data_IF_672728883021
#
_entry.id   IF_672728883021
#
_cell.length_a   1.000
_cell.length_b   1.000
_cell.length_c   1.000
_cell.angle_alpha   90.00
_cell.angle_beta   90.00
_cell.angle_gamma   90.00
#
_symmetry.space_group_name_H-M   'P 1'
#
loop_
_entity.id
_entity.type
_entity.pdbx_description
1 polymer ?
#
# COMPACT_ATOMS: atom_id res chain seq x y z
N UNK A 1 -23.09 40.95 5.19
CA UNK A 1 -22.37 40.37 6.17
C UNK A 1 -22.97 38.98 6.79
N UNK A 2 -22.23 38.02 6.43
CA UNK A 2 -22.86 36.47 6.75
C UNK A 2 -23.21 36.57 8.39
N UNK A 3 -24.42 35.89 8.54
CA UNK A 3 -24.79 35.67 9.93
C UNK A 3 -23.94 34.57 10.70
N UNK A 4 -23.52 34.48 11.70
CA UNK A 4 -22.77 33.08 12.29
C UNK A 4 -23.42 31.83 11.91
N UNK A 5 -24.64 31.98 11.51
CA UNK A 5 -25.65 30.31 11.49
C UNK A 5 -25.05 30.40 10.01
N UNK A 6 -24.97 31.38 9.15
CA UNK A 6 -24.58 30.78 7.41
C UNK A 6 -23.13 30.65 7.29
N UNK A 7 -21.93 31.11 8.12
CA UNK A 7 -20.49 30.77 8.43
C UNK A 7 -20.76 29.19 9.02
N UNK A 8 -21.33 28.86 9.69
CA UNK A 8 -21.50 27.32 10.50
C UNK A 8 -21.79 26.29 9.57
N UNK A 9 -22.86 27.16 8.35
CA UNK A 9 -23.65 26.48 7.36
C UNK A 9 -23.27 26.33 6.13
N UNK A 10 -22.26 27.02 5.82
CA UNK A 10 -21.35 26.82 4.90
C UNK A 10 -20.56 25.67 4.99
N UNK A 11 -21.58 24.52 4.22
CA UNK A 11 -21.17 23.11 3.89
C UNK A 11 -19.99 23.16 2.72
N UNK A 12 -18.65 23.33 3.25
CA UNK A 12 -17.58 22.83 2.72
C UNK A 12 -17.55 21.42 2.89
N UNK A 13 -18.28 20.85 1.91
CA UNK A 13 -18.36 19.26 1.72
C UNK A 13 -16.94 19.22 2.31
N UNK A 14 -16.58 18.34 3.26
CA UNK A 14 -15.07 18.07 3.20
C UNK A 14 -15.04 16.81 2.46
N UNK A 15 -14.06 16.99 1.34
CA UNK A 15 -13.22 15.71 0.38
C UNK A 15 -12.78 15.30 1.25
N UNK A 16 -13.25 13.56 1.43
CA UNK A 16 -12.12 12.28 2.49
C UNK A 16 -11.47 11.94 1.21
N UNK A 17 -10.57 11.20 1.53
CA UNK A 17 -9.33 10.66 0.64
C UNK A 17 -9.23 9.53 1.61
N UNK A 18 -9.53 8.11 1.40
CA UNK A 18 -9.00 6.90 2.10
C UNK A 18 -7.95 6.61 1.42
N UNK A 19 -6.77 5.88 1.77
CA UNK A 19 -5.87 5.04 1.15
C UNK A 19 -5.46 4.14 1.48
N UNK A 20 -5.35 3.13 0.12
CA UNK A 20 -5.21 1.53 0.68
C UNK A 20 -3.84 0.75 0.29
N UNK A 21 -3.35 0.00 0.54
CA UNK A 21 -1.97 -0.93 -0.08
C UNK A 21 -2.55 -2.12 -0.65
N UNK A 22 -4.02 -2.61 -0.54
CA UNK A 22 -4.24 -3.33 -0.36
C UNK A 22 -5.43 -3.31 -1.82
N UNK A 23 -4.53 -3.78 -2.82
CA UNK A 23 -4.62 -3.58 -4.22
C UNK A 23 -6.01 -4.79 -4.67
N UNK A 24 -6.05 -6.01 -4.44
CA UNK A 24 -7.28 -6.63 -3.89
C UNK A 24 -8.79 -6.14 -3.47
N UNK A 25 -8.49 -5.09 -2.59
CA UNK A 25 -9.70 -4.90 -1.77
C UNK A 25 -10.13 -3.85 -2.74
N UNK A 26 -8.52 -3.17 -3.09
CA UNK A 26 -9.09 -1.42 -4.06
C UNK A 26 -9.87 -2.01 -5.39
N UNK A 27 -9.35 -3.43 -6.13
CA UNK A 27 -10.09 -3.56 -7.09
C UNK A 27 -11.92 -4.32 -7.01
N UNK A 28 -11.38 -4.66 -5.64
CA UNK A 28 -13.10 -5.42 -5.57
C UNK A 28 -14.04 -4.25 -5.39
N UNK A 29 -13.40 -2.74 -4.44
CA UNK A 29 -14.12 -1.65 -4.31
C UNK A 29 -14.41 -0.78 -5.49
N UNK A 30 -13.76 -0.74 -6.19
CA UNK A 30 -14.10 0.28 -7.71
C UNK A 30 -14.15 -0.29 -8.69
N UNK A 31 -13.94 -1.54 -9.10
CA UNK A 31 -14.15 -2.62 -9.83
C UNK A 31 -15.51 -2.90 -9.89
N UNK A 32 -16.78 -2.67 -10.60
CA UNK A 32 -18.03 -3.77 -10.33
C UNK A 32 -17.79 -5.07 -10.90
N UNK A 33 -16.63 -5.21 -11.54
CA UNK A 33 -16.40 -6.70 -12.04
C UNK A 33 -16.45 -7.96 -10.98
N UNK A 34 -15.82 -7.52 -10.04
CA UNK A 34 -15.88 -8.24 -9.44
C UNK A 34 -16.44 -8.74 -8.09
N UNK A 35 -16.76 -9.77 -8.11
CA UNK A 35 -17.86 -10.47 -6.82
C UNK A 35 -17.12 -11.35 -6.04
N UNK A 36 -16.70 -11.35 -4.82
CA UNK A 36 -15.95 -12.11 -4.04
C UNK A 36 -16.75 -13.50 -3.97
N UNK A 37 -16.48 -15.01 -3.89
CA UNK A 37 -17.32 -16.23 -3.81
C UNK A 37 -18.01 -16.08 -2.46
N UNK A 38 -17.50 -15.70 -1.25
CA UNK A 38 -17.82 -15.96 0.32
C UNK A 38 -18.51 -14.56 0.31
N UNK A 39 -19.90 -15.06 0.55
CA UNK A 39 -21.14 -14.27 1.17
C UNK A 39 -21.38 -13.14 1.69
N UNK A 40 -20.07 -13.92 2.70
CA UNK A 40 -19.74 -12.66 3.98
C UNK A 40 -19.29 -11.69 3.67
N UNK A 41 -18.05 -11.68 2.67
CA UNK A 41 -17.30 -10.59 2.23
C UNK A 41 -17.95 -10.10 0.85
N UNK A 42 -19.15 -10.28 0.69
CA UNK A 42 -20.38 -9.88 -0.54
C UNK A 42 -20.81 -8.45 0.20
N UNK A 43 -21.23 -8.63 1.58
CA UNK A 43 -22.09 -7.79 2.25
C UNK A 43 -21.14 -6.83 2.73
N UNK A 44 -19.99 -6.72 2.94
CA UNK A 44 -19.02 -6.00 3.31
C UNK A 44 -18.20 -4.98 2.16
N UNK A 45 -18.15 -5.57 0.87
CA UNK A 45 -17.93 -5.15 -0.38
C UNK A 45 -19.13 -3.88 -0.24
N UNK A 46 -20.47 -4.42 -0.36
CA UNK A 46 -21.53 -3.94 -1.04
C UNK A 46 -21.32 -2.47 0.00
N UNK A 47 -21.32 -2.24 1.16
CA UNK A 47 -21.36 -1.31 2.06
C UNK A 47 -19.81 -0.63 1.66
N UNK A 48 -18.58 -0.69 1.80
CA UNK A 48 -17.50 -0.01 0.97
C UNK A 48 -17.90 0.38 -0.25
N UNK A 49 -18.23 -0.26 -1.16
CA UNK A 49 -18.96 0.64 -2.61
C UNK A 49 -19.89 1.49 -2.10
N UNK A 50 -20.96 1.37 -1.62
CA UNK A 50 -22.19 2.49 -1.02
C UNK A 50 -21.12 3.63 -0.01
N UNK A 51 -20.43 3.54 0.89
CA UNK A 51 -19.96 5.07 1.89
C UNK A 51 -18.54 5.33 0.58
N UNK A 52 -17.93 4.50 -0.36
CA UNK A 52 -17.16 5.64 -1.48
C UNK A 52 -17.66 5.85 -2.67
N UNK A 53 -19.24 5.49 -2.53
CA UNK A 53 -20.45 6.34 -3.68
C UNK A 53 -20.85 7.70 -3.39
N UNK A 54 -20.55 7.68 -1.92
CA UNK A 54 -20.62 9.07 -1.25
C UNK A 54 -20.21 10.39 -1.92
N UNK A 55 -20.67 11.39 -2.12
CA UNK A 55 -19.97 12.26 -3.09
C UNK A 55 -19.06 13.13 -2.00
N UNK A 56 -17.75 13.03 -2.66
CA UNK A 56 -16.90 13.78 -2.02
C UNK A 56 -15.37 12.30 -0.96
N UNK A 57 -16.36 11.22 -1.24
CA UNK A 57 -15.70 10.38 -0.54
C UNK A 57 -14.78 9.57 -1.79
N UNK A 58 -13.37 9.35 -1.44
CA UNK A 58 -12.71 8.80 -3.11
C UNK A 58 -11.79 7.63 -2.36
N UNK A 59 -11.73 6.31 -2.66
CA UNK A 59 -10.96 5.17 -2.63
C UNK A 59 -9.70 5.13 -3.47
N UNK A 60 -8.27 5.12 -2.63
CA UNK A 60 -7.23 5.28 -3.64
C UNK A 60 -6.13 4.13 -3.41
N UNK A 61 -5.73 3.72 -4.42
CA UNK A 61 -4.82 2.65 -4.32
C UNK A 61 -3.70 3.50 -4.23
N UNK A 62 -2.06 3.13 -3.23
CA UNK A 62 -1.05 3.22 -3.40
C UNK A 62 -0.01 2.07 -3.07
N UNK A 63 1.29 2.28 -3.31
CA UNK A 63 2.20 1.62 -3.05
C UNK A 63 2.38 1.37 -1.46
N UNK A 64 2.79 0.07 -1.12
CA UNK A 64 2.89 0.01 0.12
C UNK A 64 3.88 0.56 0.99
N UNK A 65 5.09 0.84 -0.03
CA UNK A 65 6.10 1.75 0.41
C UNK A 65 6.19 3.14 0.49
N UNK A 66 5.17 3.90 0.27
CA UNK A 66 4.46 5.21 0.53
C UNK A 66 3.74 5.42 1.49
N UNK A 67 2.60 4.30 2.12
CA UNK A 67 1.98 3.67 3.03
C UNK A 67 2.59 4.65 4.53
N UNK A 68 2.24 5.69 4.64
CA UNK A 68 2.75 5.88 6.00
C UNK A 68 2.32 5.33 7.29
N UNK A 69 1.26 4.65 7.28
CA UNK A 69 0.36 3.37 8.37
C UNK A 69 1.79 2.91 8.10
N UNK A 70 2.15 1.97 7.31
CA UNK A 70 3.02 0.96 7.58
C UNK A 70 4.65 1.23 8.09
N UNK A 71 4.84 2.33 8.32
CA UNK A 71 6.41 3.25 8.97
C UNK A 71 5.75 2.80 10.36
N UNK A 72 4.72 2.54 10.63
CA UNK A 72 4.17 2.98 11.94
C UNK A 72 4.14 1.68 12.77
N UNK A 73 3.54 0.51 12.17
CA UNK A 73 2.83 -0.70 12.16
C UNK A 73 4.08 -1.63 11.88
N UNK A 74 4.65 -1.64 11.16
CA UNK A 74 5.62 -2.65 10.60
C UNK A 74 7.27 -2.57 10.82
N UNK A 75 7.62 -3.29 11.58
CA UNK A 75 9.18 -3.55 11.40
C UNK A 75 10.04 -3.63 10.11
N UNK A 76 10.83 -2.60 9.95
CA UNK A 76 11.62 -2.83 8.78
C UNK A 76 11.06 -2.13 7.66
N UNK A 77 9.79 -1.52 7.83
CA UNK A 77 8.82 -0.65 6.68
C UNK A 77 10.15 0.64 6.64
N UNK A 78 9.55 0.93 5.27
CA UNK A 78 10.76 2.42 4.51
C UNK A 78 9.59 3.24 5.77
N UNK A 79 10.79 4.39 6.17
CA UNK A 79 10.60 5.55 6.92
C UNK A 79 10.77 6.60 6.07
N UNK A 80 11.58 6.86 5.39
CA UNK A 80 11.65 7.86 4.27
C UNK A 80 10.52 9.06 4.73
N UNK A 81 9.40 8.30 3.70
CA UNK A 81 8.06 8.88 3.61
C UNK A 81 7.54 9.80 4.63
N UNK A 82 7.84 8.62 6.01
CA UNK A 82 7.03 9.04 6.95
C UNK A 82 7.63 10.58 7.56
N UNK A 83 8.69 10.81 7.45
CA UNK A 83 10.00 11.28 8.56
C UNK A 83 9.66 12.73 7.60
N UNK A 84 9.87 12.95 6.10
CA UNK A 84 9.55 13.78 5.49
C UNK A 84 8.21 13.84 5.88
N UNK A 85 6.66 13.81 5.79
CA UNK A 85 5.77 14.03 6.17
C UNK A 85 6.23 14.82 7.46
N UNK A 86 6.34 14.46 8.43
CA UNK A 86 6.46 15.09 9.54
C UNK A 86 7.03 16.42 9.97
N UNK A 87 8.51 16.05 8.87
CA UNK A 87 9.44 17.28 9.31
C UNK A 87 9.08 18.12 8.06
N UNK A 88 8.90 17.90 6.96
CA UNK A 88 8.52 18.89 6.02
C UNK A 88 7.09 19.09 5.53
N UNK A 89 5.86 18.59 6.09
CA UNK A 89 4.41 18.49 6.15
C UNK A 89 4.42 18.22 4.76
N UNK A 90 5.25 17.36 3.84
CA UNK A 90 4.87 17.40 2.67
C UNK A 90 4.42 15.36 2.85
N UNK A 91 3.62 15.59 1.87
CA UNK A 91 3.36 14.15 1.45
C UNK A 91 1.92 14.28 0.18
N UNK A 92 2.94 13.07 -0.59
CA UNK A 92 2.01 12.96 -1.87
C UNK A 92 1.93 11.25 -2.70
N UNK A 93 0.60 11.12 -2.85
CA UNK A 93 0.24 9.79 -3.72
C UNK A 93 0.73 9.89 -5.03
N UNK A 94 1.38 10.66 -5.35
CA UNK A 94 1.85 10.50 -6.59
C UNK A 94 3.63 10.74 -6.90
N UNK A 95 4.16 9.83 -5.74
CA UNK A 95 5.46 9.72 -5.45
C UNK A 95 5.77 8.23 -5.69
N UNK A 96 5.10 7.54 -6.59
CA UNK A 96 4.82 6.21 -7.09
C UNK A 96 6.32 5.83 -8.09
N UNK A 97 6.81 6.50 -9.15
CA UNK A 97 7.82 6.68 -9.51
C UNK A 97 9.10 6.15 -8.95
N UNK A 98 9.35 6.89 -7.75
CA UNK A 98 10.75 6.84 -7.00
C UNK A 98 10.81 5.57 -5.79
N UNK A 99 8.85 5.74 -5.58
CA UNK A 99 9.00 4.22 -4.60
C UNK A 99 9.28 3.56 -5.64
N UNK A 100 8.44 2.92 -6.73
CA UNK A 100 9.12 1.97 -7.77
C UNK A 100 10.10 1.69 -8.08
N UNK A 101 11.19 2.73 -8.19
CA UNK A 101 12.97 2.77 -8.09
C UNK A 101 13.18 1.73 -6.81
N UNK A 102 12.66 2.15 -5.81
CA UNK A 102 13.37 1.69 -4.37
C UNK A 102 12.72 0.57 -4.22
N UNK A 103 11.41 0.04 -4.86
CA UNK A 103 11.09 -1.30 -4.75
C UNK A 103 11.85 -1.88 -5.53
N UNK A 104 11.91 -1.69 -6.71
CA UNK A 104 12.59 -2.55 -7.24
C UNK A 104 14.15 -2.54 -7.26
N UNK A 105 15.21 -2.02 -6.56
CA UNK A 105 16.06 -1.82 -6.09
C UNK A 105 16.31 -3.48 -4.73
N UNK A 106 15.00 -2.91 -4.26
CA UNK A 106 15.18 -3.88 -3.38
C UNK A 106 14.75 -5.44 -3.74
N UNK A 107 14.15 -5.62 -4.80
CA UNK A 107 13.81 -6.93 -5.28
C UNK A 107 14.85 -7.36 -5.49
N UNK A 108 16.18 -6.41 -6.97
CA UNK A 108 17.35 -6.89 -6.89
C UNK A 108 17.90 -7.15 -5.80
N UNK A 109 17.96 -6.80 -5.01
CA UNK A 109 19.12 -7.11 -3.40
C UNK A 109 18.34 -8.69 -3.46
N UNK A 110 16.94 -8.84 -3.08
CA UNK A 110 16.49 -9.96 -2.44
C UNK A 110 16.96 -10.97 -3.43
N UNK A 111 16.85 -11.14 -4.51
CA UNK A 111 17.41 -12.05 -5.75
C UNK A 111 18.17 -12.32 -5.68
N UNK A 112 19.36 -11.68 -6.01
CA UNK A 112 20.71 -11.57 -5.65
C UNK A 112 20.99 -12.04 -4.40
N UNK A 113 20.55 -11.94 -3.38
CA UNK A 113 20.73 -13.07 -2.06
C UNK A 113 20.53 -14.39 -2.22
N UNK A 114 19.20 -14.34 -2.83
CA UNK A 114 18.36 -15.83 -2.50
C UNK A 114 19.43 -16.69 -3.83
N UNK A 115 19.90 -16.34 -4.91
CA UNK A 115 20.70 -16.62 -5.87
C UNK A 115 21.77 -17.51 -5.22
N UNK A 116 22.81 -16.46 -4.29
CA UNK A 116 24.18 -16.71 -4.08
C UNK A 116 23.44 -18.05 -2.47
N UNK A 117 22.28 -18.11 -1.73
CA UNK A 117 22.34 -18.54 -0.58
C UNK A 117 22.09 -20.28 -1.76
N UNK A 118 21.26 -20.30 -3.03
CA UNK A 118 20.87 -21.40 -3.73
C UNK A 118 22.84 -21.87 -4.26
N UNK A 119 23.64 -21.41 -4.74
CA UNK A 119 24.75 -21.43 -4.82
C UNK A 119 25.61 -21.86 -3.97
N UNK A 120 25.40 -21.66 -2.55
CA UNK A 120 26.31 -22.19 -1.71
C UNK A 120 26.13 -23.36 -1.35
N UNK A 121 24.69 -23.37 -1.48
CA UNK A 121 23.85 -24.84 -1.17
C UNK A 121 24.28 -26.10 -1.78
N UNK A 122 24.25 -25.56 -3.35
CA UNK A 122 24.69 -26.64 -4.48
C UNK A 122 26.33 -26.90 -4.39
N UNK A 123 27.23 -25.95 -3.71
CA UNK A 123 28.75 -26.08 -3.55
C UNK A 123 28.92 -26.90 -2.24
N UNK A 124 28.13 -27.02 -1.25
CA UNK A 124 28.31 -27.85 -0.16
C UNK A 124 27.60 -28.99 -0.51
N UNK A 125 26.82 -28.67 -1.19
CA UNK A 125 26.17 -30.71 -1.36
C UNK A 125 27.39 -31.23 -2.47
N UNK A 126 27.55 -30.63 -3.58
CA UNK A 126 29.23 -31.33 -4.47
C UNK A 126 30.05 -31.90 -3.07
N UNK A 127 30.69 -30.67 -2.15
CA UNK A 127 31.63 -30.81 -1.29
C UNK A 127 31.80 -32.00 -0.54
N UNK A 128 30.24 -32.59 -0.15
CA UNK A 128 30.00 -33.76 0.55
C UNK A 128 29.51 -34.77 -0.33
N UNK A 129 29.33 -34.92 -1.57
CA UNK A 129 29.37 -36.24 -2.15
C UNK A 129 31.12 -36.67 -2.56
N UNK A 130 31.53 -35.90 -3.03
CA UNK A 130 32.89 -35.81 -3.18
C UNK A 130 33.64 -36.66 -2.18
N UNK A 131 33.55 -36.27 -0.48
CA UNK A 131 34.08 -36.79 0.75
C UNK A 131 33.54 -38.49 0.72
N UNK A 132 32.37 -38.95 0.27
CA UNK A 132 32.01 -40.05 0.38
C UNK A 132 32.13 -41.31 -0.63
N UNK A 133 32.78 -40.65 -1.62
CA UNK A 133 33.65 -41.43 -2.78
C UNK A 133 35.11 -41.30 -2.32
#
# INVERSE_FOLDING_TARGET
>A
MMSLGELMYSEKKLQVQVYTDAKSVYDVVVKDTSRPGDKRLRVGVAQLREMFGVEGTELKWIDNIVMLADSLTKIGAERGYLLDAVTNNTWSDQITEDAMRVKEKIRQGRHGRAELARQAKRQKKMAEEIKET
#
